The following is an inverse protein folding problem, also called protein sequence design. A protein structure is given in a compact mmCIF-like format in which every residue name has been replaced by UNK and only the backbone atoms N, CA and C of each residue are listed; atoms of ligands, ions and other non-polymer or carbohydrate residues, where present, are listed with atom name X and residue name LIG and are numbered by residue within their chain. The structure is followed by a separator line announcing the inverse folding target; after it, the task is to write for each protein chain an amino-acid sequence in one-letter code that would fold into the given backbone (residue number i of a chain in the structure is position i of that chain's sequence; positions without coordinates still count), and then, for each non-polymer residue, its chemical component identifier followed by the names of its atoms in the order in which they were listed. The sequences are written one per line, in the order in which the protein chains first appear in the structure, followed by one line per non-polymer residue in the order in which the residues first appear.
data_IF_405322113002
#
_entry.id   IF_405322113002
#
_cell.length_a   1.000
_cell.length_b   1.000
_cell.length_c   1.000
_cell.angle_alpha   90.00
_cell.angle_beta   90.00
_cell.angle_gamma   90.00
#
_symmetry.space_group_name_H-M   'P 1'
#
loop_
_entity.id
_entity.type
_entity.pdbx_description
1 polymer ?
#
# COMPACT_ATOMS: atom_id res chain seq x y z
N UNK A 1 25.27 -3.15 26.45
CA UNK A 1 23.80 -3.44 27.47
C UNK A 1 22.57 -3.63 25.82
N UNK A 2 22.34 -5.22 26.36
CA UNK A 2 20.86 -5.60 25.15
C UNK A 2 20.04 -4.75 26.01
N UNK A 3 19.18 -4.13 25.15
CA UNK A 3 17.56 -3.07 25.06
C UNK A 3 16.98 -4.11 25.45
N UNK A 4 16.37 -4.28 26.81
CA UNK A 4 14.91 -5.18 27.14
C UNK A 4 14.12 -5.32 26.68
N UNK A 5 13.66 -5.70 25.30
CA UNK A 5 12.61 -5.34 24.05
C UNK A 5 11.26 -5.96 25.15
N UNK A 6 10.21 -5.27 25.01
CA UNK A 6 9.13 -5.22 25.45
C UNK A 6 8.17 -6.07 25.01
N UNK A 7 7.20 -6.66 25.42
CA UNK A 7 6.36 -7.90 24.55
C UNK A 7 5.11 -7.59 24.83
N UNK A 8 4.38 -6.59 24.04
CA UNK A 8 2.92 -6.08 24.37
C UNK A 8 1.64 -7.28 24.11
N UNK A 9 0.37 -7.44 24.55
CA UNK A 9 -0.88 -8.23 24.29
C UNK A 9 -1.26 -7.43 23.25
N UNK A 10 -1.73 -7.84 22.29
CA UNK A 10 -2.62 -6.70 21.85
C UNK A 10 -2.91 -5.67 20.68
N UNK A 11 -2.95 -5.47 19.61
CA UNK A 11 -2.90 -4.03 19.34
C UNK A 11 -3.85 -3.24 20.10
N UNK A 12 -4.95 -3.43 20.85
CA UNK A 12 -5.83 -2.55 21.82
C UNK A 12 -5.09 -2.36 23.16
N UNK A 13 -3.91 -3.09 23.31
CA UNK A 13 -2.98 -2.64 24.62
C UNK A 13 -2.41 -1.14 23.81
N UNK A 14 -1.80 -1.42 22.91
CA UNK A 14 -0.73 0.04 21.95
C UNK A 14 -1.81 0.88 21.93
N UNK A 15 -2.95 0.80 21.61
CA UNK A 15 -3.73 2.13 21.35
C UNK A 15 -4.66 2.38 22.89
N UNK A 16 -4.53 1.80 23.39
CA UNK A 16 -4.64 2.66 24.80
C UNK A 16 -3.19 3.48 25.82
N UNK A 17 -2.33 2.60 25.37
CA UNK A 17 -0.87 3.41 25.47
C UNK A 17 -1.09 5.08 24.88
N UNK A 18 -1.38 4.52 23.24
CA UNK A 18 -1.37 6.04 22.79
C UNK A 18 -2.66 6.87 23.15
N UNK A 19 -4.00 6.69 23.67
CA UNK A 19 -4.52 7.52 24.37
C UNK A 19 -4.45 7.99 25.67
N UNK A 20 -3.62 7.03 26.36
CA UNK A 20 -3.02 7.28 27.57
C UNK A 20 -2.19 8.53 27.70
N UNK A 21 -1.75 9.09 26.14
CA UNK A 21 -0.50 9.95 26.35
C UNK A 21 0.89 9.63 26.63
N UNK A 22 1.03 7.97 27.03
CA UNK A 22 2.14 7.63 26.86
C UNK A 22 3.02 6.51 25.51
N UNK A 23 2.94 7.47 24.62
CA UNK A 23 3.56 6.90 23.41
C UNK A 23 5.03 6.89 24.21
N UNK A 24 5.89 7.38 24.76
CA UNK A 24 6.95 7.45 24.58
C UNK A 24 7.37 6.53 25.97
N UNK A 25 6.70 5.55 26.34
CA UNK A 25 6.74 4.36 26.78
C UNK A 25 7.25 2.38 25.54
N UNK A 26 6.84 3.34 24.76
CA UNK A 26 6.78 2.57 22.99
C UNK A 26 8.28 2.72 22.08
N UNK A 27 9.12 1.40 22.22
CA UNK A 27 10.37 1.66 21.58
C UNK A 27 10.27 0.65 20.03
N UNK A 28 11.12 1.45 19.14
CA UNK A 28 10.94 0.88 18.07
C UNK A 28 11.96 -0.16 18.22
N UNK A 29 11.43 -1.63 17.58
CA UNK A 29 12.20 -3.30 18.54
C UNK A 29 11.11 -3.92 18.98
N UNK A 30 10.24 -3.18 19.70
CA UNK A 30 9.37 -3.81 20.92
C UNK A 30 8.70 -4.26 20.02
N UNK A 31 8.07 -5.60 20.55
CA UNK A 31 7.20 -6.72 20.08
C UNK A 31 5.99 -6.92 20.47
N UNK A 32 5.14 -6.87 19.99
CA UNK A 32 3.44 -7.64 19.89
C UNK A 32 2.89 -8.59 19.71
N UNK A 33 2.26 -9.41 20.79
CA UNK A 33 1.44 -10.51 19.89
C UNK A 33 0.15 -10.60 20.19
N UNK A 34 -0.53 -10.34 18.92
CA UNK A 34 -2.17 -10.98 18.58
C UNK A 34 -2.44 -12.14 18.41
N UNK A 35 -3.92 -12.04 18.74
CA UNK A 35 -4.25 -13.40 18.31
C UNK A 35 -4.92 -13.22 16.78
N UNK A 36 -5.43 -14.71 16.01
CA UNK A 36 -5.64 -14.18 14.96
C UNK A 36 -6.00 -15.99 14.24
N UNK A 37 -7.07 -15.75 12.86
CA UNK A 37 -7.20 -16.67 12.90
C UNK A 37 -6.03 -17.90 11.77
N UNK A 38 -5.30 -16.79 11.53
CA UNK A 38 -4.18 -17.59 10.44
C UNK A 38 -3.21 -19.01 11.27
N UNK A 39 -2.93 -18.13 12.46
CA UNK A 39 -2.12 -18.84 13.66
C UNK A 39 -2.72 -18.60 14.90
N UNK A 40 -2.19 -19.61 15.84
CA UNK A 40 -3.26 -19.18 17.35
C UNK A 40 -2.21 -17.29 17.69
N UNK A 41 -1.45 -17.24 17.41
CA UNK A 41 -0.27 -16.02 17.75
C UNK A 41 0.37 -15.84 16.77
N UNK A 42 0.29 -14.23 16.10
CA UNK A 42 0.77 -13.62 15.15
C UNK A 42 2.04 -12.66 16.12
N UNK A 43 3.53 -12.69 15.50
CA UNK A 43 4.40 -11.50 16.56
C UNK A 43 4.70 -10.88 15.24
N UNK A 44 4.58 -9.49 15.99
CA UNK A 44 4.58 -8.46 15.46
C UNK A 44 5.34 -7.19 15.93
N UNK A 45 6.38 -6.47 15.25
CA UNK A 45 7.54 -5.46 15.76
C UNK A 45 7.05 -3.80 15.35
N UNK A 46 7.15 -3.16 16.88
CA UNK A 46 7.20 -1.52 15.92
C UNK A 46 8.48 -1.24 14.95
N UNK A 47 8.03 -0.83 14.04
CA UNK A 47 9.01 -0.47 12.96
C UNK A 47 8.74 1.24 12.85
N UNK A 48 7.62 2.09 13.46
CA UNK A 48 8.04 3.24 13.47
C UNK A 48 7.00 4.15 14.03
N UNK A 49 6.98 5.15 14.67
CA UNK A 49 6.22 6.07 15.64
C UNK A 49 5.90 7.16 15.14
N UNK A 50 4.87 7.70 14.87
CA UNK A 50 4.20 9.02 14.32
C UNK A 50 4.87 8.85 12.60
N UNK A 51 5.48 7.66 11.83
CA UNK A 51 5.97 7.51 10.70
C UNK A 51 4.57 7.80 9.93
N UNK A 52 3.53 7.19 9.41
CA UNK A 52 2.46 7.10 8.41
C UNK A 52 1.44 7.69 9.23
N UNK A 53 0.26 9.09 8.65
CA UNK A 53 -0.51 9.77 8.79
C UNK A 53 -1.81 8.57 8.72
N UNK A 54 -2.83 8.63 9.39
CA UNK A 54 -3.61 7.82 9.57
C UNK A 54 -4.52 8.91 8.55
N UNK A 55 -5.74 8.15 8.06
CA UNK A 55 -6.84 8.83 6.94
C UNK A 55 -8.02 9.67 7.46
N UNK A 56 -7.70 8.77 8.63
CA UNK A 56 -9.32 9.18 10.08
C UNK A 56 -8.93 10.30 10.39
N UNK A 57 -7.68 10.92 10.71
CA UNK A 57 -7.22 11.95 11.44
C UNK A 57 -6.53 11.65 12.85
N UNK A 58 -6.63 10.03 12.96
CA UNK A 58 -5.50 9.83 14.37
C UNK A 58 -4.79 10.70 14.07
N UNK A 59 -3.84 11.28 15.37
CA UNK A 59 -3.34 12.24 15.44
C UNK A 59 -1.60 11.21 15.64
N UNK A 60 -1.70 10.08 16.55
CA UNK A 60 -0.82 9.99 17.26
C UNK A 60 -0.78 8.17 16.48
N UNK A 61 0.31 7.62 15.71
CA UNK A 61 0.28 6.25 15.31
C UNK A 61 1.69 5.62 15.68
N UNK A 62 1.58 3.85 15.48
CA UNK A 62 2.40 3.01 15.78
C UNK A 62 2.42 2.17 14.32
N UNK A 63 3.42 2.03 13.86
CA UNK A 63 3.44 1.34 12.69
C UNK A 63 4.00 -0.01 13.22
N UNK A 64 3.52 -0.73 12.61
CA UNK A 64 4.02 -2.52 12.85
C UNK A 64 4.16 -3.24 11.79
N UNK A 65 5.16 -4.20 11.82
CA UNK A 65 5.33 -5.32 10.53
C UNK A 65 5.33 -6.96 11.53
N UNK A 66 5.08 -7.83 10.88
CA UNK A 66 5.29 -9.61 10.90
C UNK A 66 6.50 -9.72 11.31
N UNK A 67 7.26 -10.23 12.35
CA UNK A 67 8.44 -10.56 12.86
C UNK A 67 8.40 -11.77 11.94
N UNK A 68 7.77 -12.69 11.95
CA UNK A 68 7.32 -14.02 10.65
C UNK A 68 6.65 -13.92 9.65
N UNK A 69 6.61 -14.35 8.28
CA UNK A 69 5.23 -14.83 7.57
C UNK A 69 4.44 -15.86 7.86
N UNK A 70 3.02 -15.50 8.47
CA UNK A 70 2.72 -16.51 8.41
C UNK A 70 2.13 -17.87 8.09
N UNK A 71 1.91 -17.19 6.30
CA UNK A 71 1.65 -18.00 5.49
C UNK A 71 2.48 -17.79 4.43
N UNK A 72 2.63 -18.53 2.98
CA UNK A 72 3.41 -18.59 2.13
C UNK A 72 2.51 -18.85 0.79
N UNK A 73 2.30 -17.55 -0.30
CA UNK A 73 0.92 -17.72 -1.20
C UNK A 73 1.81 -16.63 -2.09
N UNK A 74 0.96 -16.70 -3.15
CA UNK A 74 1.60 -15.47 -4.51
C UNK A 74 0.88 -14.42 -4.17
N UNK A 75 2.02 -13.43 -5.03
CA UNK A 75 1.14 -11.77 -4.73
C UNK A 75 0.34 -11.50 -6.23
N UNK A 76 0.23 -12.20 -6.83
CA UNK A 76 -1.00 -11.98 -7.83
C UNK A 76 -0.94 -13.86 -8.72
N UNK A 77 -2.04 -14.45 -8.56
CA UNK A 77 -2.15 -15.93 -9.23
C UNK A 77 -2.76 -15.90 -10.53
N UNK A 78 -2.41 -14.98 -10.70
CA UNK A 78 -2.83 -14.97 -12.35
C UNK A 78 -4.03 -14.95 -12.89
N UNK A 79 -4.46 -13.86 -13.91
CA UNK A 79 -5.88 -13.33 -14.29
C UNK A 79 -5.84 -13.31 -15.84
N UNK A 80 -7.02 -13.55 -16.44
CA UNK A 80 -6.70 -13.41 -18.42
C UNK A 80 -6.10 -12.05 -18.29
N UNK A 81 -4.77 -12.27 -19.09
CA UNK A 81 -4.55 -11.67 -19.69
C UNK A 81 -2.96 -11.15 -18.96
N UNK A 82 -3.09 -11.77 -17.58
CA UNK A 82 -1.23 -12.01 -17.29
C UNK A 82 -1.43 -13.11 -16.27
N UNK A 83 -1.14 -13.97 -17.18
CA UNK A 83 -1.74 -15.88 -16.78
C UNK A 83 -0.70 -16.02 -15.76
N UNK A 84 0.90 -15.12 -15.70
CA UNK A 84 1.86 -15.19 -14.22
C UNK A 84 1.94 -14.37 -13.15
N UNK A 85 0.86 -13.76 -13.14
CA UNK A 85 0.32 -12.97 -12.23
C UNK A 85 1.04 -11.80 -12.86
N UNK A 86 0.56 -10.54 -12.66
CA UNK A 86 0.99 -8.83 -12.43
C UNK A 86 1.84 -8.45 -11.40
N UNK A 87 1.96 -7.34 -11.19
CA UNK A 87 3.46 -6.68 -10.43
C UNK A 87 2.58 -5.52 -9.66
N UNK A 88 1.58 -5.22 -10.04
CA UNK A 88 0.55 -3.93 -9.50
C UNK A 88 0.09 -4.25 -8.58
N UNK A 89 0.62 -3.43 -7.46
CA UNK A 89 -0.39 -3.42 -5.93
C UNK A 89 -1.79 -3.10 -5.83
N UNK A 90 -2.48 -2.48 -6.51
CA UNK A 90 -4.00 -2.12 -6.59
C UNK A 90 -4.30 -2.97 -6.03
N UNK A 91 -4.63 -3.82 -7.59
CA UNK A 91 -5.35 -4.74 -8.02
C UNK A 91 -4.93 -6.10 -7.84
N UNK A 92 -4.08 -6.28 -6.68
CA UNK A 92 -3.19 -7.58 -6.84
C UNK A 92 -3.93 -8.54 -5.81
N UNK A 93 -4.60 -10.12 -5.75
CA UNK A 93 -4.42 -10.87 -5.10
C UNK A 93 -3.99 -10.80 -3.77
N UNK A 94 -2.96 -10.28 -3.33
CA UNK A 94 -2.05 -9.58 -1.88
C UNK A 94 -3.07 -9.00 -1.61
N UNK A 95 -2.78 -7.72 -2.13
CA UNK A 95 -3.93 -6.51 -1.05
C UNK A 95 -5.05 -6.56 -0.64
N UNK A 96 -5.76 -7.39 -1.70
CA UNK A 96 -7.47 -8.04 -1.39
C UNK A 96 -7.51 -9.15 -0.48
N UNK A 97 -6.13 -9.89 -0.14
CA UNK A 97 -6.32 -10.78 0.92
C UNK A 97 -6.28 -10.32 2.30
N UNK A 98 -4.86 -9.21 2.01
CA UNK A 98 -4.49 -8.53 2.99
C UNK A 98 -5.88 -7.31 3.75
N UNK A 99 -6.86 -6.73 3.02
CA UNK A 99 -7.79 -6.04 3.04
C UNK A 99 -9.10 -6.87 3.76
N UNK A 100 -9.16 -8.62 3.18
CA UNK A 100 -9.98 -9.09 3.59
C UNK A 100 -9.79 -10.28 4.67
N UNK A 101 -9.81 -11.40 4.16
CA UNK A 101 -9.39 -12.48 5.19
C UNK A 101 -8.37 -12.64 5.85
N UNK A 102 -7.41 -11.88 6.48
CA UNK A 102 -5.87 -11.31 6.82
C UNK A 102 -6.93 -10.58 7.90
N UNK A 103 -7.51 -9.28 7.62
CA UNK A 103 -7.47 -8.20 8.48
C UNK A 103 -9.19 -9.10 9.25
N UNK A 104 -9.66 -9.61 8.38
CA UNK A 104 -10.80 -10.72 9.33
C UNK A 104 -10.42 -11.36 10.42
N UNK A 105 -9.23 -11.85 10.28
CA UNK A 105 -8.63 -12.95 11.36
C UNK A 105 -8.05 -12.02 12.56
N UNK A 106 -8.42 -11.03 12.68
CA UNK A 106 -8.05 -10.33 13.88
C UNK A 106 -9.00 -10.48 14.74
N UNK A 107 -8.59 -10.51 16.32
CA UNK A 107 -10.08 -10.08 16.83
C UNK A 107 -10.81 -9.00 17.10
N UNK A 108 -11.77 -8.79 17.48
CA UNK A 108 -12.85 -7.68 16.92
C UNK A 108 -11.98 -5.80 17.70
N UNK A 109 -11.05 -6.38 19.11
CA UNK A 109 -10.40 -5.79 19.63
C UNK A 109 -9.11 -4.53 19.01
N UNK A 110 -8.44 -5.69 18.60
CA UNK A 110 -7.51 -5.53 17.97
C UNK A 110 -7.46 -4.88 16.41
N UNK A 111 -8.76 -5.65 15.47
CA UNK A 111 -9.10 -4.90 14.19
C UNK A 111 -9.64 -3.10 14.26
N UNK A 112 -10.31 -2.97 15.66
CA UNK A 112 -10.83 -1.90 15.64
C UNK A 112 -9.90 -0.96 15.74
N UNK A 113 -8.36 -0.94 16.44
CA UNK A 113 -7.86 -0.16 16.20
C UNK A 113 -6.57 0.07 15.15
N UNK A 114 -6.67 -0.83 14.25
CA UNK A 114 -6.13 -0.47 12.94
C UNK A 114 -6.48 0.40 12.16
N UNK A 115 -5.71 1.69 12.21
CA UNK A 115 -6.26 2.57 11.19
C UNK A 115 -5.95 2.99 9.94
N UNK A 116 -6.56 3.18 8.76
CA UNK A 116 -6.19 3.19 7.58
C UNK A 116 -5.37 4.16 6.90
N UNK A 117 -4.38 3.91 6.02
CA UNK A 117 -3.51 4.84 5.72
C UNK A 117 -2.75 4.94 3.86
N UNK A 118 -2.63 6.14 3.58
CA UNK A 118 -1.98 6.31 2.25
C UNK A 118 -0.60 5.65 2.15
N UNK A 119 -0.65 4.28 1.66
CA UNK A 119 0.58 4.34 1.17
C UNK A 119 0.58 4.49 -0.58
N UNK A 120 2.02 4.47 -1.05
CA UNK A 120 2.56 5.23 -2.66
C UNK A 120 2.86 3.73 -2.76
N UNK A 121 2.64 3.13 -4.30
CA UNK A 121 3.06 2.48 -4.68
C UNK A 121 3.61 2.55 -6.72
N UNK A 122 4.43 2.26 -7.37
CA UNK A 122 5.04 2.64 -8.34
C UNK A 122 3.90 1.53 -9.38
N UNK A 123 3.05 1.98 -10.48
CA UNK A 123 2.80 1.32 -11.32
C UNK A 123 3.60 1.81 -12.41
N UNK A 124 3.83 0.04 -12.81
CA UNK A 124 4.18 -0.09 -14.40
C UNK A 124 3.17 -0.26 -14.88
N UNK A 125 2.12 -0.23 -15.08
CA UNK A 125 1.43 0.15 -16.22
C UNK A 125 0.99 1.35 -16.71
N UNK A 126 1.02 2.32 -15.50
CA UNK A 126 0.54 3.87 -15.52
C UNK A 126 1.95 4.56 -15.55
N UNK A 127 2.97 4.16 -15.61
CA UNK A 127 4.62 4.99 -15.49
C UNK A 127 4.24 5.75 -14.27
N UNK A 128 4.03 5.88 -13.01
CA UNK A 128 3.93 6.49 -12.41
C UNK A 128 3.48 6.05 -10.62
N UNK A 129 3.20 6.99 -9.70
CA UNK A 129 3.39 6.68 -8.49
C UNK A 129 1.44 6.51 -8.46
N UNK A 130 1.45 5.53 -7.65
CA UNK A 130 -0.58 5.32 -7.66
C UNK A 130 -0.58 5.23 -5.59
N UNK A 131 -1.60 5.98 -5.60
CA UNK A 131 -2.06 5.14 -3.83
C UNK A 131 -2.75 4.90 -3.70
N UNK A 132 -3.00 4.18 -2.17
CA UNK A 132 -3.96 3.05 -2.00
C UNK A 132 -4.23 3.43 -1.04
N UNK A 133 -5.56 3.27 -0.20
CA UNK A 133 -6.03 3.20 1.16
C UNK A 133 -5.71 1.90 1.21
N UNK A 134 -4.72 1.95 2.77
CA UNK A 134 -4.90 0.29 3.21
C UNK A 134 -4.65 0.19 4.65
N UNK A 135 -5.43 -0.73 5.23
CA UNK A 135 -5.72 -1.27 6.90
C UNK A 135 -3.87 -1.72 6.93
N UNK A 136 -3.84 -2.99 6.02
CA UNK A 136 -2.72 -3.92 6.12
C UNK A 136 -2.48 -3.90 4.58
N UNK A 137 -1.15 -3.71 4.67
CA UNK A 137 -0.01 -3.78 3.78
C UNK A 137 1.17 -4.19 3.39
N UNK A 138 2.13 -4.52 2.48
CA UNK A 138 3.99 -4.74 2.67
C UNK A 138 3.86 -3.91 2.12
N UNK A 139 5.43 -3.76 3.09
CA UNK A 139 6.30 -2.98 2.85
C UNK A 139 6.94 -2.73 1.61
N UNK A 140 7.28 -1.48 1.19
CA UNK A 140 7.95 -1.08 -0.10
C UNK A 140 9.82 -1.12 0.05
N UNK A 141 10.36 -1.49 -1.10
CA UNK A 141 11.80 -1.40 -1.00
C UNK A 141 12.25 -0.30 -0.41
N UNK A 142 11.82 1.00 -0.92
CA UNK A 142 12.31 2.63 -0.15
C UNK A 142 12.01 2.51 1.57
N UNK A 143 11.05 1.81 2.29
CA UNK A 143 10.59 2.12 3.56
C UNK A 143 11.06 0.89 4.54
N UNK A 144 12.01 -0.36 3.60
CA UNK A 144 12.63 -0.83 4.39
C UNK A 144 14.36 -0.58 4.37
N UNK A 145 14.41 0.11 4.08
CA UNK A 145 16.03 1.20 3.58
C UNK A 145 16.45 0.56 3.28
N UNK A 146 16.59 -0.12 1.88
CA UNK A 146 16.46 -0.23 0.42
C UNK A 146 17.45 0.52 -0.72
N UNK A 147 18.46 0.71 -0.71
CA UNK A 147 18.53 1.69 -1.55
C UNK A 147 18.41 1.09 -3.38
N UNK A 148 17.65 1.75 -3.69
CA UNK A 148 17.02 1.30 -5.54
C UNK A 148 18.05 1.70 -6.20
N UNK A 149 18.21 1.28 -7.31
CA UNK A 149 19.37 1.98 -8.52
C UNK A 149 17.94 2.45 -9.24
N UNK A 150 16.91 2.22 -9.15
CA UNK A 150 15.26 2.59 -9.87
C UNK A 150 14.95 3.75 -9.21
N UNK A 151 15.22 4.96 -9.85
CA UNK A 151 13.94 6.00 -10.13
C UNK A 151 12.62 5.90 -9.74
N UNK A 152 12.24 4.79 -10.32
CA UNK A 152 10.69 4.45 -10.46
C UNK A 152 10.00 3.96 -9.28
N UNK A 153 11.39 3.16 -8.59
CA UNK A 153 10.32 2.85 -7.18
C UNK A 153 11.18 3.74 -5.77
N UNK A 154 11.84 4.67 -6.23
CA UNK A 154 12.31 5.28 -5.22
C UNK A 154 11.66 5.80 -4.41
N UNK A 155 10.53 6.39 -4.85
CA UNK A 155 9.11 6.94 -3.91
C UNK A 155 8.25 6.75 -3.61
N UNK A 156 8.23 5.55 -3.08
CA UNK A 156 7.19 4.69 -2.63
C UNK A 156 7.22 4.32 -0.93
N UNK A 157 7.79 5.30 -0.99
CA UNK A 157 7.85 5.89 0.62
C UNK A 157 9.76 6.55 1.57
N UNK A 158 9.76 6.47 2.61
CA UNK A 158 10.92 6.49 3.34
C UNK A 158 11.05 5.63 4.14
N UNK A 159 12.33 4.96 4.76
CA UNK A 159 12.68 4.43 5.68
C UNK A 159 11.97 4.40 6.70
N UNK A 160 11.22 3.11 7.27
CA UNK A 160 10.84 3.13 9.18
C UNK A 160 12.38 3.21 9.82
N UNK A 161 11.91 3.92 10.84
CA UNK A 161 13.03 3.88 11.68
C UNK A 161 13.55 2.90 12.45
N UNK A 162 12.76 1.51 12.15
CA UNK A 162 14.04 0.35 12.66
C UNK A 162 14.71 -0.33 11.43
N UNK A 163 14.40 0.24 10.31
CA UNK A 163 15.88 0.13 8.98
C UNK A 163 16.54 0.90 8.55
N UNK A 164 16.46 1.99 9.16
CA UNK A 164 17.30 3.24 9.50
C UNK A 164 18.96 3.55 9.37
N UNK A 165 19.19 2.30 9.64
CA UNK A 165 20.77 2.07 9.94
C UNK A 165 21.12 0.73 9.25
N UNK A 166 20.44 0.43 7.52
CA UNK A 166 20.63 -0.31 6.67
C UNK A 166 21.08 -1.77 7.37
N UNK A 167 21.10 -2.46 8.34
CA UNK A 167 21.46 -3.77 8.70
C UNK A 167 20.41 -4.08 7.76
N UNK A 168 21.08 -5.28 7.22
CA UNK A 168 20.58 -6.80 6.50
C UNK A 168 19.55 -7.33 7.73
N UNK A 169 20.22 -7.61 8.75
CA UNK A 169 19.67 -8.59 9.40
C UNK A 169 18.86 -8.46 10.12
N UNK A 170 18.57 -7.07 10.16
CA UNK A 170 16.68 -6.83 10.75
C UNK A 170 15.76 -6.89 9.41
N UNK A 171 15.80 -6.94 8.06
CA UNK A 171 15.37 -7.95 7.05
C UNK A 171 15.40 -8.88 6.88
N UNK A 172 15.91 -9.73 7.51
CA UNK A 172 15.97 -11.20 7.54
C UNK A 172 14.57 -11.79 8.21
N UNK A 173 13.45 -12.42 7.86
CA UNK A 173 12.34 -13.44 8.12
C UNK A 173 12.89 -14.87 8.30
N UNK A 174 11.94 -15.38 8.95
CA UNK A 174 12.13 -16.77 9.13
C UNK A 174 10.58 -17.03 9.03
N UNK A 175 10.65 -18.24 8.21
CA UNK A 175 9.30 -19.39 8.55
C UNK A 175 9.31 -19.81 9.76
N UNK A 176 8.11 -20.74 9.80
CA UNK A 176 7.15 -21.54 10.69
C UNK A 176 8.15 -22.51 11.63
N UNK A 177 9.20 -22.91 10.95
CA UNK A 177 9.98 -23.56 10.98
C UNK A 177 11.34 -23.10 11.51
N UNK A 178 11.62 -21.96 11.35
CA UNK A 178 12.94 -21.05 12.12
C UNK A 178 13.74 -20.98 10.67
N UNK A 179 13.36 -21.52 9.91
CA UNK A 179 14.55 -21.04 8.16
C UNK A 179 14.28 -19.22 7.98
N UNK A 180 15.31 -19.27 7.43
CA UNK A 180 15.58 -18.10 6.93
C UNK A 180 14.47 -18.06 5.57
N UNK A 181 13.83 -17.03 5.02
CA UNK A 181 13.03 -17.11 4.41
C UNK A 181 12.62 -16.03 3.28
N UNK A 182 11.93 -16.13 1.70
CA UNK A 182 11.80 -14.93 1.16
C UNK A 182 10.76 -14.05 1.51
N UNK A 183 10.28 -13.27 1.38
CA UNK A 183 9.13 -11.99 1.61
C UNK A 183 9.17 -11.64 1.39
N UNK A 184 7.61 -11.09 0.02
CA UNK A 184 7.07 -10.14 -0.42
C UNK A 184 6.81 -8.59 -0.09
N UNK A 185 7.42 -7.80 -0.84
CA UNK A 185 7.58 -6.12 -1.24
C UNK A 185 6.07 -6.03 -2.06
N UNK A 186 5.65 -4.77 -1.89
CA UNK A 186 4.50 -4.23 -2.53
C UNK A 186 5.50 -3.41 -3.98
N UNK A 187 6.69 -3.05 -3.82
CA UNK A 187 7.24 -3.04 -4.81
C UNK A 187 7.18 -3.51 -5.98
N UNK A 188 6.86 -3.12 -7.79
CA UNK A 188 7.46 -3.87 -8.27
C UNK A 188 8.54 -4.14 -9.08
N UNK A 189 8.88 -4.68 -10.01
CA UNK A 189 10.51 -4.65 -10.78
C UNK A 189 9.46 -3.75 -12.24
N UNK A 190 9.96 -2.28 -12.28
CA UNK A 190 9.45 -1.65 -12.97
C UNK A 190 9.59 -1.99 -14.75
N UNK A 191 10.78 -3.09 -14.98
CA UNK A 191 10.56 -3.32 -16.43
C UNK A 191 10.09 -5.07 -17.04
N UNK A 192 9.72 -5.27 -15.65
CA UNK A 192 8.64 -6.67 -16.01
C UNK A 192 7.63 -6.93 -15.35
N UNK A 193 6.62 -6.71 -16.15
CA UNK A 193 5.08 -6.91 -15.57
C UNK A 193 4.86 -7.88 -14.52
N UNK A 194 5.59 -9.05 -14.85
CA UNK A 194 4.96 -10.01 -13.89
C UNK A 194 5.95 -10.30 -12.90
N UNK A 195 6.93 -9.41 -12.57
CA UNK A 195 8.24 -9.27 -11.68
C UNK A 195 7.69 -8.71 -10.33
N UNK A 196 7.89 -9.38 -9.13
CA UNK A 196 7.73 -8.44 -7.71
C UNK A 196 8.49 -8.24 -6.82
N UNK A 197 9.14 -7.52 -5.94
CA UNK A 197 10.34 -7.03 -4.82
C UNK A 197 10.02 -8.49 -4.28
N UNK A 198 11.37 -8.90 -3.90
CA UNK A 198 10.99 -9.60 -2.42
C UNK A 198 12.71 -9.49 -1.45
N UNK A 199 12.24 -9.37 -0.58
CA UNK A 199 13.89 -9.59 0.61
C UNK A 199 14.09 -11.13 0.10
N UNK A 200 15.21 -11.47 0.21
CA UNK A 200 15.65 -13.11 0.33
C UNK A 200 16.21 -13.37 1.77
N UNK A 201 16.60 -14.41 2.20
CA UNK A 201 16.96 -15.08 2.83
C UNK A 201 18.46 -14.40 3.96
N UNK A 202 18.93 -13.97 3.12
CA UNK A 202 20.09 -12.51 3.82
C UNK A 202 19.89 -11.30 3.61
N UNK A 203 18.39 -10.64 3.99
CA UNK A 203 17.93 -9.62 3.75
C UNK A 203 18.54 -8.56 2.73
N UNK A 204 19.12 -9.06 1.23
CA UNK A 204 19.27 -8.73 0.44
C UNK A 204 17.87 -8.57 -0.79
N UNK A 205 17.78 -7.43 -1.51
CA UNK A 205 16.54 -7.22 -2.31
C UNK A 205 16.72 -8.18 -3.42
N UNK A 206 15.65 -9.17 -3.82
CA UNK A 206 15.44 -9.57 -4.72
C UNK A 206 14.73 -9.17 -5.73
N UNK A 207 14.07 -10.58 -6.55
CA UNK A 207 12.68 -10.42 -7.66
C UNK A 207 11.96 -11.63 -7.44
N UNK A 208 10.95 -11.96 -7.06
CA UNK A 208 10.08 -13.50 -8.08
C UNK A 208 8.98 -13.29 -9.10
N UNK A 209 8.87 -14.14 -9.47
CA UNK A 209 7.49 -14.04 -10.44
C UNK A 209 6.05 -13.65 -9.34
N UNK A 210 4.94 -13.05 -9.81
CA UNK A 210 3.97 -12.69 -9.03
C UNK A 210 3.25 -13.54 -9.00
N UNK A 211 2.76 -14.81 -9.74
CA UNK A 211 2.25 -16.12 -8.83
C UNK A 211 3.64 -17.04 -8.58
N UNK A 212 4.32 -16.82 -8.27
CA UNK A 212 5.20 -17.67 -7.32
C UNK A 212 4.87 -17.62 -5.89
N UNK A 213 5.51 -18.14 -5.15
CA UNK A 213 5.43 -18.11 -3.68
C UNK A 213 6.42 -17.39 -3.57
N UNK A 214 5.58 -16.82 -1.93
CA UNK A 214 6.39 -15.89 -0.77
C UNK A 214 5.84 -15.54 0.15
N UNK A 215 6.67 -15.14 1.27
CA UNK A 215 6.42 -15.35 2.37
C UNK A 215 5.18 -13.93 2.48
N UNK A 216 3.80 -14.37 3.21
CA UNK A 216 3.26 -12.51 3.71
C UNK A 216 4.00 -12.41 4.88
N UNK A 217 4.59 -10.79 4.57
CA UNK A 217 5.23 -10.27 5.54
C UNK A 217 4.36 -8.70 5.61
N UNK A 218 3.30 -9.19 6.09
CA UNK A 218 2.29 -8.22 6.33
C UNK A 218 2.93 -6.70 7.80
N UNK A 219 2.20 -5.32 6.77
CA UNK A 219 2.27 -4.36 7.74
C UNK A 219 1.47 -3.61 8.27
N UNK A 220 1.27 -3.01 9.63
CA UNK A 220 -0.52 -2.16 9.67
C UNK A 220 -0.27 -1.39 10.77
N UNK A 221 -1.10 0.10 10.61
CA UNK A 221 -0.77 1.30 11.67
C UNK A 221 -1.92 1.01 12.79
N UNK A 222 -1.56 1.70 13.85
CA UNK A 222 -2.31 1.31 15.32
C UNK A 222 -2.39 2.71 15.61
N UNK A 223 -3.72 3.28 15.76
CA UNK A 223 -4.11 4.67 16.43
C UNK A 223 -4.79 4.60 17.80
N UNK A 224 -5.18 5.16 18.14
CA UNK A 224 -6.02 5.26 19.54
C UNK A 224 -7.75 5.76 19.41
N UNK A 225 -7.75 5.42 18.23
CA UNK A 225 -9.64 4.94 18.04
C UNK A 225 -9.67 4.29 19.48
N UNK A 226 -10.86 5.45 20.03
CA UNK A 226 -11.58 4.72 21.05
C UNK A 226 -12.53 3.71 20.33
N UNK A 227 -12.48 2.45 21.23
CA UNK A 227 -13.71 1.35 20.76
C UNK A 227 -15.09 1.88 21.04
N UNK A 228 -15.40 3.02 20.36
CA UNK A 228 -16.64 4.28 20.93
C UNK A 228 -17.50 2.74 20.40
N UNK A 229 -18.93 2.53 21.32
CA UNK A 229 -20.11 1.52 21.09
C UNK A 229 -20.69 3.09 20.28
N UNK A 230 -20.24 3.81 19.56
CA UNK A 230 -20.90 4.65 18.58
C UNK A 230 -20.99 4.20 17.28
N UNK A 231 -22.11 3.03 17.16
CA UNK A 231 -22.74 3.18 15.83
C UNK A 231 -23.33 4.48 15.49
N UNK A 232 -22.33 5.37 14.34
CA UNK A 232 -22.49 5.86 14.04
C UNK A 232 -23.07 4.88 12.59
N UNK A 233 -24.15 5.02 12.61
CA UNK A 233 -25.00 4.28 11.32
C UNK A 233 -23.92 4.15 9.92
N UNK A 234 -23.74 3.34 8.95
CA UNK A 234 -23.41 3.79 7.98
C UNK A 234 -24.41 3.90 7.08
N UNK A 235 -25.15 5.03 7.03
CA UNK A 235 -26.00 5.79 6.47
C UNK A 235 -25.67 7.13 6.47
N UNK A 236 -24.70 7.56 7.38
CA UNK A 236 -24.45 9.25 7.68
C UNK A 236 -22.59 9.06 6.52
N UNK A 237 -22.02 8.14 6.86
CA UNK A 237 -20.67 8.58 6.33
C UNK A 237 -21.20 7.94 4.53
N UNK A 238 -21.99 7.08 4.46
CA UNK A 238 -22.35 6.92 3.26
C UNK A 238 -23.13 7.91 2.31
N UNK A 239 -24.02 9.31 2.96
CA UNK A 239 -24.44 10.57 2.73
C UNK A 239 -23.40 11.06 2.64
N UNK A 240 -22.93 11.21 3.17
CA UNK A 240 -20.98 12.78 3.18
C UNK A 240 -20.30 12.06 2.25
N UNK A 241 -20.01 10.11 1.90
CA UNK A 241 -19.48 10.34 0.43
C UNK A 241 -20.22 10.70 -0.64
N UNK A 242 -21.41 10.07 -0.91
CA UNK A 242 -22.31 10.41 -1.84
C UNK A 242 -22.15 11.85 -2.54
N UNK A 243 -22.57 13.26 -1.35
CA UNK A 243 -22.68 14.57 -1.40
C UNK A 243 -21.31 14.71 -1.81
N UNK A 244 -19.58 14.41 -1.44
CA UNK A 244 -18.87 14.83 -2.25
C UNK A 244 -18.70 14.51 -3.51
N UNK A 245 -18.87 13.18 -4.13
CA UNK A 245 -18.69 12.10 -5.27
C UNK A 245 -19.86 13.38 -6.19
N UNK A 246 -21.05 13.71 -5.67
CA UNK A 246 -21.91 14.61 -6.88
C UNK A 246 -21.62 15.73 -6.54
N UNK A 247 -20.58 16.61 -5.68
CA UNK A 247 -20.20 18.00 -6.07
C UNK A 247 -18.97 17.60 -6.95
N UNK A 248 -18.02 16.50 -6.71
CA UNK A 248 -17.13 16.35 -7.29
C UNK A 248 -17.45 16.01 -9.63
N UNK A 249 -18.13 15.04 -9.29
CA UNK A 249 -18.77 14.99 -10.66
C UNK A 249 -19.47 16.59 -11.26
N UNK A 250 -20.12 17.21 -10.66
CA UNK A 250 -20.49 18.45 -11.10
C UNK A 250 -19.50 19.37 -11.18
N UNK A 251 -18.45 19.26 -10.65
CA UNK A 251 -17.20 20.05 -10.82
C UNK A 251 -16.55 20.06 -12.52
N UNK A 252 -16.14 18.31 -12.16
CA UNK A 252 -16.01 17.69 -13.24
C UNK A 252 -17.16 18.14 -14.87
N UNK A 253 -18.34 18.07 -14.65
CA UNK A 253 -19.05 18.24 -15.36
C UNK A 253 -19.15 20.03 -16.28
N UNK A 254 -18.94 20.71 -15.26
CA UNK A 254 -18.62 22.16 -15.72
C UNK A 254 -17.63 22.22 -16.38
N UNK A 255 -15.99 21.86 -15.79
CA UNK A 255 -15.14 21.89 -16.34
C UNK A 255 -14.85 21.38 -17.94
N UNK A 256 -15.78 20.09 -18.28
CA UNK A 256 -15.77 19.60 -19.29
C UNK A 256 -16.73 20.69 -20.10
N UNK A 257 -17.87 21.66 -19.81
CA UNK A 257 -18.63 22.27 -20.24
C UNK A 257 -17.75 23.89 -20.99
N UNK A 258 -16.61 23.91 -19.91
CA UNK A 258 -16.30 24.87 -20.72
C UNK A 258 -14.95 25.22 -21.58
N UNK A 259 -14.27 23.99 -21.44
CA UNK A 259 -13.73 23.22 -21.94
C UNK A 259 -14.36 22.64 -23.55
N UNK A 260 -15.61 22.26 -23.39
CA UNK A 260 -16.00 21.61 -24.97
C UNK A 260 -15.92 22.68 -26.30
N UNK A 261 -16.50 23.93 -25.83
CA UNK A 261 -16.38 24.74 -27.01
C UNK A 261 -15.38 25.41 -28.01
N UNK A 262 -13.67 24.73 -26.91
CA UNK A 262 -12.76 25.49 -27.06
C UNK A 262 -12.24 24.30 -28.03
N UNK A 263 -12.61 23.18 -27.57
CA UNK A 263 -12.20 21.62 -28.41
C UNK A 263 -13.05 21.39 -29.81
N UNK A 264 -14.04 22.23 -30.06
CA UNK A 264 -15.11 22.14 -30.80
C UNK A 264 -14.68 22.86 -32.29
N UNK A 265 -13.72 24.44 -31.79
CA UNK A 265 -13.70 25.70 -32.61
C UNK A 265 -12.14 24.71 -33.00
N UNK A 266 -11.15 24.21 -32.30
CA UNK A 266 -9.66 23.73 -32.42
C UNK A 266 -10.25 22.41 -34.02
N UNK A 267 -11.21 21.69 -33.44
CA UNK A 267 -11.54 20.52 -34.60
C UNK A 267 -11.98 21.19 -35.63
N UNK A 268 -12.96 22.31 -35.86
CA UNK A 268 -13.26 23.22 -37.24
C UNK A 268 -12.31 23.40 -37.60
N UNK A 269 -11.28 24.64 -36.80
CA UNK A 269 -10.42 24.65 -38.04
C UNK A 269 -9.40 23.86 -38.36
N UNK A 270 -8.98 22.42 -37.61
CA UNK A 270 -8.11 21.84 -38.19
C UNK A 270 -9.34 21.37 -39.51
N UNK A 271 -10.46 20.68 -39.56
CA UNK A 271 -11.24 20.54 -40.83
C UNK A 271 -10.82 21.23 -41.65
N UNK A 272 -11.45 22.65 -41.22
CA UNK A 272 -11.14 23.31 -42.90
C UNK A 272 -9.09 23.01 -43.53
N UNK A 273 -8.25 23.41 -42.47
CA UNK A 273 -7.02 23.02 -42.75
C UNK A 273 -6.92 21.90 -43.84
N UNK A 274 -7.35 20.81 -43.89
CA UNK A 274 -7.26 19.50 -44.36
C UNK A 274 -8.30 19.49 -45.31
N UNK A 275 -9.52 20.45 -45.53
CA UNK A 275 -10.03 20.93 -46.83
C UNK A 275 -9.30 21.53 -47.86
N UNK A 276 -8.72 23.05 -47.09
CA UNK A 276 -7.47 23.89 -48.14
C UNK A 276 -6.25 22.96 -48.57
N UNK A 277 -5.66 22.03 -47.76
CA UNK A 277 -4.52 21.45 -48.31
C UNK A 277 -5.39 19.92 -49.42
N UNK A 278 -6.21 19.44 -49.46
CA UNK A 278 -7.08 18.20 -50.14
C UNK A 278 -7.22 19.30 -51.81
N UNK A 279 -7.72 20.22 -51.73
CA UNK A 279 -8.01 21.06 -52.75
C UNK A 279 -6.98 21.67 -53.58
N UNK A 280 -5.70 21.93 -52.72
CA UNK A 280 -4.66 22.27 -53.52
C UNK A 280 -3.99 21.13 -54.23
N UNK A 281 -4.03 20.04 -53.71
CA UNK A 281 -3.75 18.59 -53.92
C UNK A 281 -4.13 18.35 -55.31
N UNK A 282 -5.44 18.55 -55.74
CA UNK A 282 -6.33 18.63 -57.04
C UNK A 282 -6.12 19.59 -58.16
N UNK A 283 -5.84 20.32 -57.13
CA UNK A 283 -5.78 21.63 -58.47
C UNK A 283 -4.70 21.70 -59.25
N UNK A 284 -3.51 20.63 -58.95
CA UNK A 284 -2.11 20.28 -59.53
C UNK A 284 -1.94 19.54 -60.35
N UNK A 285 -2.64 18.66 -60.58
CA UNK A 285 -3.05 17.21 -61.10
C UNK A 285 -3.48 17.14 -62.89
N UNK A 286 -3.60 18.64 -62.82
CA UNK A 286 -4.34 19.19 -64.53
C UNK A 286 -3.77 20.34 -64.81
N UNK A 287 -2.12 20.48 -64.82
CA UNK A 287 -1.98 20.87 -66.01
C UNK A 287 -0.43 19.86 -66.40
#
# INVERSE_FOLDING_TARGET
MEEIKTTYQGFAEIARIIREGKLGQLHIGDTISTRHTLRDRLMWRIIGINADAALDGTPETVTVMLCNPPIWCSFDGGRKGFPFGCNEWEPSDMRARLQGDVLDGFDAEDRAVIVPVRKATYSPQNERIRYTSDKLFLLSASEIGIAVDDDAIRDEGKPYAYFEDGDDEKRCLTDADGDPCYWWLRSPRPWDAGGVRVVGPSGALGSGGAAGGGGLAAACVIGDRPISADRRTDDEDTEDIQHLQDEMAQAIADAVQDVLPALRRAVNIAARIVQQISGEAEGQSHE
#
